data_IF_143460337148
#
_entry.id   IF_143460337148
#
_cell.length_a   1.000
_cell.length_b   1.000
_cell.length_c   1.000
_cell.angle_alpha   90.00
_cell.angle_beta   90.00
_cell.angle_gamma   90.00
#
_symmetry.space_group_name_H-M   'P 1'
#
loop_
_entity.id
_entity.type
_entity.pdbx_description
1 polymer ?
#
# COMPACT_ATOMS: atom_id res chain seq x y z
N UNK A 1 -14.24 -17.25 -5.19
CA UNK A 1 -14.09 -15.85 -4.51
C UNK A 1 -13.43 -14.81 -5.53
N UNK A 2 -14.39 -13.99 -6.04
CA UNK A 2 -13.55 -12.80 -6.26
C UNK A 2 -12.53 -11.88 -5.60
N UNK A 3 -11.51 -11.28 -6.23
CA UNK A 3 -10.55 -10.74 -5.29
C UNK A 3 -10.09 -9.67 -6.60
N UNK A 4 -9.72 -8.29 -6.36
CA UNK A 4 -8.25 -7.47 -7.36
C UNK A 4 -7.34 -8.48 -7.33
N UNK A 5 -6.59 -8.64 -8.75
CA UNK A 5 -5.33 -8.69 -8.94
C UNK A 5 -4.27 -7.93 -8.07
N UNK A 6 -3.44 -7.98 -7.33
CA UNK A 6 -2.24 -7.38 -6.92
C UNK A 6 -1.07 -7.62 -8.07
N UNK A 7 -0.83 -5.79 -8.89
CA UNK A 7 0.20 -5.67 -9.84
C UNK A 7 1.44 -6.87 -9.36
N UNK A 8 2.03 -7.41 -10.34
CA UNK A 8 3.72 -8.14 -10.32
C UNK A 8 4.70 -6.42 -9.84
N UNK A 9 5.02 -6.70 -8.98
CA UNK A 9 6.07 -5.43 -8.53
C UNK A 9 7.35 -6.30 -9.38
N UNK A 10 8.00 -5.46 -10.13
CA UNK A 10 9.06 -5.07 -10.87
C UNK A 10 10.52 -4.69 -10.93
N UNK A 11 10.47 -4.12 -9.17
CA UNK A 11 11.70 -3.47 -8.91
C UNK A 11 11.16 -2.02 -8.82
N UNK A 12 12.31 -1.53 -7.88
CA UNK A 12 12.88 0.32 -8.30
C UNK A 12 13.16 0.72 -9.53
N UNK A 13 12.75 1.29 -10.17
CA UNK A 13 13.03 1.95 -11.34
C UNK A 13 13.94 3.36 -11.00
N UNK A 14 15.37 3.50 -11.19
CA UNK A 14 15.58 4.97 -11.30
C UNK A 14 15.24 5.40 -12.59
N UNK A 15 14.89 6.68 -12.60
CA UNK A 15 14.67 7.70 -13.56
C UNK A 15 14.93 8.80 -13.26
N UNK A 16 15.53 9.53 -14.86
CA UNK A 16 15.89 10.81 -14.51
C UNK A 16 15.01 11.40 -13.75
N UNK A 17 13.72 12.01 -13.94
CA UNK A 17 12.75 12.06 -13.45
C UNK A 17 12.54 12.51 -11.61
N UNK A 18 13.30 11.24 -11.30
CA UNK A 18 13.22 10.74 -9.58
C UNK A 18 14.38 11.37 -9.05
N UNK A 19 15.53 11.06 -10.10
CA UNK A 19 16.52 12.21 -9.64
C UNK A 19 16.39 13.64 -9.89
N UNK A 20 16.35 14.45 -10.94
CA UNK A 20 15.42 15.98 -11.12
C UNK A 20 14.95 16.16 -9.46
N UNK A 21 14.00 14.78 -9.16
CA UNK A 21 12.77 15.29 -7.73
C UNK A 21 14.14 15.40 -6.70
N UNK A 22 15.08 14.78 -6.42
CA UNK A 22 16.35 14.81 -5.38
C UNK A 22 16.63 15.86 -5.77
N UNK A 23 17.26 16.48 -6.56
CA UNK A 23 18.38 17.95 -6.83
C UNK A 23 17.13 19.21 -6.39
N UNK A 24 16.01 19.15 -6.72
CA UNK A 24 14.86 19.57 -6.46
C UNK A 24 14.27 19.53 -4.93
N UNK A 25 14.59 18.27 -4.37
CA UNK A 25 14.28 18.91 -2.78
C UNK A 25 15.71 19.24 -1.99
N UNK A 26 16.53 18.54 -2.64
CA UNK A 26 17.99 19.57 -1.59
C UNK A 26 18.20 20.96 -2.39
N UNK A 27 17.92 21.53 -3.18
CA UNK A 27 17.88 22.96 -3.63
C UNK A 27 17.19 23.80 -2.19
N UNK A 28 15.69 22.92 -2.73
CA UNK A 28 14.97 23.69 -1.57
C UNK A 28 14.85 23.59 -0.22
N UNK A 29 15.69 22.60 0.69
CA UNK A 29 16.62 22.60 1.87
C UNK A 29 17.49 23.40 1.96
N UNK A 30 17.96 23.93 0.68
CA UNK A 30 19.89 24.92 1.16
C UNK A 30 18.95 26.49 1.23
N UNK A 31 18.13 26.52 0.31
CA UNK A 31 17.36 27.64 0.03
C UNK A 31 16.44 28.06 1.61
N UNK A 32 15.89 26.99 2.46
CA UNK A 32 15.30 27.07 3.61
C UNK A 32 16.02 27.74 4.68
N UNK A 33 17.34 27.31 4.47
CA UNK A 33 18.26 27.80 5.50
C UNK A 33 19.71 28.35 4.84
N UNK A 34 19.33 29.41 4.14
CA UNK A 34 20.65 30.38 3.61
C UNK A 34 21.98 30.47 4.28
N UNK A 35 21.77 30.72 5.76
CA UNK A 35 22.99 30.81 6.18
C UNK A 35 23.48 29.62 6.81
N UNK A 36 23.11 28.38 6.41
CA UNK A 36 23.79 27.02 6.64
C UNK A 36 23.48 26.55 5.13
N UNK A 37 23.66 26.80 4.18
CA UNK A 37 22.87 26.93 2.63
C UNK A 37 24.57 25.51 2.17
N UNK A 38 25.75 25.37 3.00
CA UNK A 38 26.90 25.12 2.51
C UNK A 38 27.07 24.08 3.53
N UNK A 39 26.56 23.95 4.96
CA UNK A 39 26.24 23.07 6.24
C UNK A 39 25.20 21.86 5.09
N UNK A 40 24.51 22.52 5.03
CA UNK A 40 22.95 21.47 4.50
C UNK A 40 23.60 20.73 3.26
N UNK A 41 24.07 21.28 2.57
CA UNK A 41 24.89 20.76 1.22
C UNK A 41 26.15 19.68 1.42
N UNK A 42 26.79 19.99 2.65
CA UNK A 42 27.84 18.75 3.21
C UNK A 42 26.83 17.48 3.68
N UNK A 43 25.81 17.93 4.60
CA UNK A 43 25.01 16.77 5.08
C UNK A 43 24.14 15.83 3.75
N UNK A 44 24.06 16.61 2.73
CA UNK A 44 22.94 15.85 1.80
C UNK A 44 23.80 14.94 0.98
N UNK A 45 23.07 13.75 1.20
CA UNK A 45 24.04 12.17 0.41
C UNK A 45 23.42 12.93 -1.08
N UNK A 46 24.53 12.17 -1.67
CA UNK A 46 24.43 12.01 -3.34
C UNK A 46 23.12 11.31 -4.23
N UNK A 47 22.56 12.20 -5.22
CA UNK A 47 21.80 11.37 -5.76
C UNK A 47 21.24 9.76 -5.45
N UNK A 48 23.14 9.03 -5.82
CA UNK A 48 22.56 7.91 -6.19
C UNK A 48 22.57 7.00 -4.86
N UNK A 49 23.33 7.71 -3.83
CA UNK A 49 23.12 6.89 -2.30
C UNK A 49 21.56 7.17 -2.05
N UNK A 50 20.54 8.01 -2.37
CA UNK A 50 19.48 8.32 -2.10
C UNK A 50 18.36 7.53 -3.30
N UNK A 51 18.95 7.35 -4.49
CA UNK A 51 18.03 6.11 -5.20
C UNK A 51 18.81 4.72 -4.84
N UNK A 52 19.89 4.25 -4.13
CA UNK A 52 20.42 3.14 -3.82
C UNK A 52 18.89 2.76 -2.58
N UNK A 53 19.07 3.26 -1.55
CA UNK A 53 18.24 3.67 -0.24
C UNK A 53 16.62 3.41 -0.71
N UNK A 54 16.36 4.14 -1.64
CA UNK A 54 15.16 3.84 -2.43
C UNK A 54 14.51 2.54 -2.45
N UNK A 55 15.61 2.18 -3.56
CA UNK A 55 15.48 0.68 -3.86
C UNK A 55 15.65 -0.04 -3.39
N UNK A 56 16.29 -0.58 -2.45
CA UNK A 56 16.37 -1.42 -0.95
C UNK A 56 14.95 -0.97 0.14
N UNK A 57 14.57 -0.14 0.31
CA UNK A 57 13.57 0.47 0.90
C UNK A 57 11.84 -0.17 0.12
N UNK A 58 11.87 -0.21 -0.76
CA UNK A 58 10.84 -0.22 -1.93
C UNK A 58 10.75 -1.59 -2.35
N UNK A 59 11.87 -2.38 -2.01
CA UNK A 59 11.89 -4.22 -1.84
C UNK A 59 11.47 -4.24 -0.66
N UNK A 60 11.94 -3.63 0.61
CA UNK A 60 11.13 -4.06 1.96
C UNK A 60 9.58 -4.00 1.63
N UNK A 61 8.89 -2.50 1.74
CA UNK A 61 8.10 -2.47 1.68
C UNK A 61 7.21 -3.28 0.52
N UNK A 62 7.49 -3.95 -0.80
CA UNK A 62 6.78 -4.55 -0.97
C UNK A 62 6.61 -5.98 -0.16
N UNK A 63 7.59 -6.45 0.12
CA UNK A 63 7.15 -7.74 1.24
C UNK A 63 6.48 -7.73 1.98
N UNK A 64 6.64 -6.24 2.62
CA UNK A 64 5.95 -6.14 4.14
C UNK A 64 4.43 -5.78 3.44
N UNK A 65 4.12 -5.19 2.43
CA UNK A 65 2.59 -4.81 1.56
C UNK A 65 2.12 -6.25 1.25
N UNK A 66 3.09 -7.54 1.04
CA UNK A 66 2.26 -8.80 0.51
C UNK A 66 1.82 -8.93 1.98
N UNK A 67 2.88 -9.66 2.95
CA UNK A 67 2.45 -10.15 3.99
C UNK A 67 1.46 -9.53 4.31
N UNK A 68 1.12 -7.83 4.48
CA UNK A 68 -0.31 -7.71 5.26
C UNK A 68 -1.20 -8.22 4.60
N UNK A 69 -0.93 -7.95 3.05
CA UNK A 69 -2.16 -8.27 2.61
C UNK A 69 -2.82 -9.65 2.18
N UNK A 70 -1.74 -10.80 2.25
CA UNK A 70 -2.16 -12.36 2.76
C UNK A 70 -2.91 -11.98 4.24
N UNK A 71 -2.03 -11.54 5.34
CA UNK A 71 -2.77 -11.61 6.53
C UNK A 71 -4.46 -11.15 6.57
N UNK A 72 -4.89 -10.36 6.24
CA UNK A 72 -5.99 -9.60 6.05
C UNK A 72 -7.10 -10.56 5.22
N UNK A 73 -6.50 -11.08 4.08
CA UNK A 73 -7.35 -11.82 3.20
C UNK A 73 -7.38 -13.39 3.92
N UNK A 74 -6.45 -13.59 4.71
CA UNK A 74 -6.86 -15.09 6.17
C UNK A 74 -8.17 -14.58 6.62
N UNK A 75 -7.60 -13.64 7.66
CA UNK A 75 -8.73 -12.79 8.49
C UNK A 75 -10.14 -12.76 7.50
N UNK A 76 -10.13 -12.10 6.67
CA UNK A 76 -11.84 -11.72 6.02
C UNK A 76 -11.75 -13.38 4.94
N UNK A 77 -11.55 -14.75 5.05
CA UNK A 77 -12.20 -15.60 4.80
C UNK A 77 -12.75 -16.40 5.49
N UNK A 78 -11.66 -16.13 6.81
CA UNK A 78 -11.84 -16.93 8.11
C UNK A 78 -13.26 -16.57 8.94
N UNK A 79 -13.53 -14.94 8.41
CA UNK A 79 -14.64 -14.10 8.77
C UNK A 79 -15.44 -15.15 8.67
N UNK A 80 -15.35 -15.15 6.63
CA UNK A 80 -16.79 -14.95 6.00
C UNK A 80 -17.55 -16.23 5.94
N UNK A 81 -16.20 -17.47 6.51
CA UNK A 81 -16.53 -18.41 6.22
C UNK A 81 -17.09 -19.59 7.81
N UNK A 82 -16.79 -18.31 9.01
CA UNK A 82 -17.25 -18.60 9.94
C UNK A 82 -18.78 -18.17 10.15
N UNK A 83 -19.49 -17.51 9.32
CA UNK A 83 -20.96 -17.07 9.33
C UNK A 83 -22.21 -18.09 9.02
N UNK A 84 -23.30 -17.65 9.51
CA UNK A 84 -24.16 -18.75 8.90
C UNK A 84 -24.36 -18.35 7.65
N UNK A 85 -25.11 -19.85 7.20
CA UNK A 85 -25.51 -19.81 5.87
C UNK A 85 -26.62 -18.74 5.05
N UNK A 86 -27.04 -18.50 5.80
CA UNK A 86 -27.97 -16.69 5.43
C UNK A 86 -27.21 -15.83 4.98
N UNK A 87 -26.36 -15.48 6.50
CA UNK A 87 -25.66 -14.68 6.41
C UNK A 87 -24.70 -14.22 5.20
N UNK A 88 -23.65 -15.92 5.10
CA UNK A 88 -22.78 -16.04 3.67
C UNK A 88 -23.59 -15.75 2.25
N UNK A 89 -24.57 -16.49 2.40
CA UNK A 89 -25.73 -16.13 1.21
C UNK A 89 -25.68 -14.67 0.80
N UNK A 90 -25.89 -13.93 2.09
CA UNK A 90 -26.36 -12.11 1.78
C UNK A 90 -24.81 -11.97 1.48
N UNK A 91 -23.44 -11.87 1.93
CA UNK A 91 -22.59 -11.75 1.96
C UNK A 91 -22.38 -12.21 0.37
N UNK A 92 -22.64 -13.08 -0.05
CA UNK A 92 -22.05 -13.44 -1.33
C UNK A 92 -23.00 -12.57 -3.00
N UNK A 93 -24.39 -12.58 -2.48
CA UNK A 93 -25.08 -11.97 -3.39
C UNK A 93 -24.66 -9.99 -3.78
N UNK A 94 -24.01 -9.68 -2.65
CA UNK A 94 -23.81 -8.24 -2.15
C UNK A 94 -22.07 -8.29 -3.08
N UNK A 95 -21.31 -9.37 -2.43
CA UNK A 95 -19.74 -9.48 -3.63
C UNK A 95 -19.63 -9.41 -4.81
N UNK A 96 -20.72 -10.15 -5.20
CA UNK A 96 -21.14 -11.09 -6.73
C UNK A 96 -21.38 -9.05 -7.51
N UNK A 97 -22.09 -8.63 -7.08
CA UNK A 97 -22.80 -7.41 -7.01
C UNK A 97 -21.61 -5.86 -7.23
N UNK A 98 -20.41 -6.08 -5.87
CA UNK A 98 -19.41 -5.30 -6.04
C UNK A 98 -18.88 -4.58 -6.54
N UNK A 99 -19.57 -2.78 -6.39
CA UNK A 99 -18.73 -1.88 -7.76
C UNK A 99 -17.50 -1.34 -7.45
N UNK A 100 -16.92 -1.47 -6.29
CA UNK A 100 -15.63 -1.32 -5.34
C UNK A 100 -14.57 -2.30 -5.69
N UNK A 101 -13.39 -1.91 -4.86
CA UNK A 101 -12.74 -2.49 -5.10
C UNK A 101 -12.78 -4.06 -4.11
N UNK A 102 -12.52 -4.82 -4.97
CA UNK A 102 -12.31 -6.60 -4.36
C UNK A 102 -11.49 -6.54 -3.36
N UNK A 103 -10.98 -5.59 -2.33
CA UNK A 103 -10.07 -6.14 -1.18
C UNK A 103 -10.81 -7.04 -0.27
N UNK A 104 -9.50 -7.19 0.70
CA UNK A 104 -10.36 -7.82 2.26
C UNK A 104 -10.89 -7.10 3.04
N UNK A 105 -10.63 -5.71 2.96
CA UNK A 105 -11.74 -4.81 3.95
C UNK A 105 -12.85 -4.77 3.14
N UNK A 106 -13.44 -4.56 2.27
CA UNK A 106 -14.46 -4.54 1.47
C UNK A 106 -15.39 -5.62 2.21
N UNK A 107 -14.95 -7.21 2.06
CA UNK A 107 -15.11 -8.49 2.30
C UNK A 107 -15.64 -8.08 3.32
N UNK A 108 -14.68 -7.97 4.19
CA UNK A 108 -14.72 -7.74 5.77
C UNK A 108 -15.90 -6.97 6.23
N UNK A 109 -16.07 -6.06 5.82
CA UNK A 109 -17.18 -4.75 5.94
C UNK A 109 -18.68 -5.43 5.43
N UNK A 110 -18.86 -5.97 4.15
CA UNK A 110 -19.95 -7.01 4.20
C UNK A 110 -20.17 -8.05 4.81
N UNK A 111 -19.08 -8.64 5.43
CA UNK A 111 -19.42 -10.01 6.85
C UNK A 111 -19.67 -8.86 7.69
N UNK A 112 -19.73 -8.12 8.11
CA UNK A 112 -20.12 -6.88 9.46
C UNK A 112 -21.35 -6.94 9.20
N UNK A 113 -21.97 -6.08 8.08
CA UNK A 113 -23.15 -5.86 7.70
C UNK A 113 -24.07 -6.87 7.96
N UNK A 114 -23.79 -8.26 7.33
CA UNK A 114 -24.08 -8.74 6.97
C UNK A 114 -24.80 -10.08 8.91
N UNK A 115 -23.49 -9.59 9.60
CA UNK A 115 -24.15 -9.54 11.24
C UNK A 115 -25.12 -8.51 11.59
N UNK A 116 -24.71 -7.39 11.32
CA UNK A 116 -25.78 -6.72 12.06
C UNK A 116 -27.06 -6.29 11.47
N UNK A 117 -27.69 -6.85 10.19
CA UNK A 117 -28.62 -7.06 10.00
C UNK A 117 -29.80 -8.14 9.95
N UNK A 118 -29.11 -9.22 11.46
CA UNK A 118 -29.41 -10.12 11.96
C UNK A 118 -29.83 -9.56 13.73
N UNK A 119 -29.49 -8.53 14.42
CA UNK A 119 -29.66 -7.97 15.36
C UNK A 119 -31.33 -6.91 14.94
#
# INVERSE_FOLDING_TARGET
>A
MMFDRYPRYEGFRDTPRKRSAVLRKQKAEREALPLFADQVAVLQPSVDEVMSRRAQRADVVEIERRQFTAKWWRIARHTYFGLPAEQKAKVQVRWHRWWGPRNSSCLLYLCSQAKAEQL
#
